data_IF_432702468768
#
_entry.id   IF_432702468768
#
_cell.length_a   1.000
_cell.length_b   1.000
_cell.length_c   1.000
_cell.angle_alpha   90.00
_cell.angle_beta   90.00
_cell.angle_gamma   90.00
#
_symmetry.space_group_name_H-M   'P 1'
#
loop_
_entity.id
_entity.type
_entity.pdbx_description
1 polymer ?
#
# COMPACT_ATOMS: atom_id res chain seq x y z
N UNK A 1 1.70 -30.19 7.71
CA UNK A 1 2.50 -30.43 8.36
C UNK A 1 3.43 -29.47 8.06
N UNK A 2 3.48 -28.11 8.75
CA UNK A 2 4.75 -27.10 8.42
C UNK A 2 5.22 -26.66 6.89
N UNK A 3 4.38 -25.63 6.33
CA UNK A 3 5.48 -25.53 4.96
C UNK A 3 5.74 -23.72 5.41
N UNK A 4 6.62 -23.74 6.42
CA UNK A 4 7.08 -22.27 6.66
C UNK A 4 8.03 -22.20 5.76
N UNK A 5 7.82 -21.70 4.49
CA UNK A 5 8.48 -21.45 3.47
C UNK A 5 9.30 -20.07 3.45
N UNK A 6 10.54 -19.72 4.56
CA UNK A 6 10.98 -18.77 4.39
C UNK A 6 11.77 -18.20 3.15
N UNK A 7 10.39 -17.18 2.43
CA UNK A 7 11.26 -16.87 1.05
C UNK A 7 12.78 -17.17 0.41
N UNK A 8 12.95 -18.30 0.06
CA UNK A 8 13.94 -18.67 -1.04
C UNK A 8 14.04 -18.36 -2.48
N UNK A 9 13.59 -17.18 -3.41
CA UNK A 9 13.66 -17.23 -4.46
C UNK A 9 14.54 -17.79 -5.65
N UNK A 10 13.80 -19.40 -6.23
CA UNK A 10 14.87 -19.64 -7.43
C UNK A 10 14.67 -18.72 -8.28
N UNK A 11 15.36 -18.63 -9.60
CA UNK A 11 15.33 -18.15 -10.65
C UNK A 11 14.07 -17.85 -11.14
N UNK A 12 13.55 -17.04 -11.79
CA UNK A 12 12.27 -17.03 -12.51
C UNK A 12 12.61 -18.05 -13.35
N UNK A 13 11.30 -18.93 -13.36
CA UNK A 13 11.26 -20.20 -14.50
C UNK A 13 11.85 -20.89 -14.25
N UNK A 14 12.87 -21.14 -13.51
CA UNK A 14 13.93 -22.43 -13.12
C UNK A 14 13.08 -23.50 -12.91
N UNK A 15 11.70 -24.00 -12.26
CA UNK A 15 11.37 -24.88 -12.44
C UNK A 15 10.43 -25.02 -13.51
N UNK A 16 10.23 -23.93 -14.21
CA UNK A 16 9.36 -24.96 -15.13
C UNK A 16 10.18 -24.97 -16.61
N UNK A 17 11.37 -24.22 -16.43
CA UNK A 17 12.78 -24.85 -17.24
C UNK A 17 13.47 -26.15 -16.92
N UNK A 18 12.97 -26.41 -15.59
CA UNK A 18 13.72 -28.00 -14.89
C UNK A 18 12.39 -28.79 -14.90
N UNK A 19 11.17 -28.40 -15.53
CA UNK A 19 10.38 -29.61 -15.57
C UNK A 19 10.04 -30.89 -16.44
N UNK A 20 9.31 -31.94 -15.98
CA UNK A 20 8.71 -33.12 -17.14
C UNK A 20 8.40 -32.67 -18.29
N UNK A 21 8.75 -33.38 -19.39
CA UNK A 21 8.86 -33.00 -20.52
C UNK A 21 9.60 -31.68 -21.06
N UNK A 22 9.90 -31.21 -20.59
CA UNK A 22 11.13 -29.99 -21.09
C UNK A 22 12.61 -30.49 -20.96
N UNK A 23 12.75 -30.90 -19.76
CA UNK A 23 14.10 -31.31 -19.59
C UNK A 23 14.87 -32.82 -18.72
N UNK A 24 14.99 -33.76 -19.70
CA UNK A 24 15.38 -34.89 -19.50
C UNK A 24 17.03 -35.15 -18.77
N UNK A 25 17.67 -33.93 -18.28
CA UNK A 25 18.74 -34.10 -17.94
C UNK A 25 19.09 -33.08 -16.92
N UNK A 26 19.39 -32.40 -15.53
CA UNK A 26 19.93 -31.33 -15.02
C UNK A 26 21.11 -31.46 -14.52
N UNK A 27 21.91 -30.37 -14.67
CA UNK A 27 23.48 -30.44 -14.22
C UNK A 27 23.73 -29.21 -13.07
N UNK A 28 24.38 -29.55 -11.85
CA UNK A 28 24.28 -28.76 -10.47
C UNK A 28 25.84 -28.42 -10.94
N UNK A 29 26.07 -27.44 -11.09
CA UNK A 29 27.99 -26.69 -11.70
C UNK A 29 28.41 -26.28 -10.11
N UNK A 30 27.72 -26.77 -8.67
CA UNK A 30 28.06 -25.79 -7.41
C UNK A 30 29.07 -26.60 -6.95
N UNK A 31 30.14 -25.44 -5.99
CA UNK A 31 31.38 -25.83 -5.23
C UNK A 31 31.62 -27.18 -5.04
N UNK A 32 32.06 -28.02 -4.49
CA UNK A 32 32.78 -29.15 -3.81
C UNK A 32 32.15 -29.36 -3.08
N UNK A 33 31.76 -31.58 -3.22
CA UNK A 33 30.76 -31.84 -2.24
C UNK A 33 31.50 -31.89 -0.92
N UNK A 34 32.73 -31.26 -0.61
CA UNK A 34 33.14 -31.21 0.81
C UNK A 34 32.25 -29.89 1.53
N UNK A 35 31.38 -29.09 1.01
CA UNK A 35 30.79 -28.33 1.36
C UNK A 35 29.58 -28.77 1.28
N UNK A 36 28.53 -29.66 1.36
CA UNK A 36 27.13 -30.28 1.15
C UNK A 36 26.49 -28.47 2.04
N UNK A 37 25.89 -27.92 0.94
CA UNK A 37 25.70 -26.60 1.41
C UNK A 37 23.98 -26.74 1.51
N UNK A 38 23.38 -27.33 2.70
CA UNK A 38 22.09 -27.14 2.88
C UNK A 38 21.19 -26.88 1.86
N UNK A 39 21.32 -25.68 1.11
CA UNK A 39 21.12 -25.24 -0.19
C UNK A 39 20.65 -25.95 -1.08
N UNK A 40 21.67 -26.88 -1.56
CA UNK A 40 21.84 -27.32 -2.79
C UNK A 40 20.48 -28.63 -2.51
N UNK A 41 20.57 -29.50 -1.12
CA UNK A 41 19.60 -30.67 -1.47
C UNK A 41 18.31 -29.86 -1.28
N UNK A 42 17.87 -29.34 -0.78
CA UNK A 42 16.57 -28.15 -1.43
C UNK A 42 16.63 -27.53 -2.70
N UNK A 43 17.39 -27.42 -3.11
CA UNK A 43 17.01 -27.25 -5.09
C UNK A 43 17.10 -28.17 -5.68
N UNK A 44 17.42 -29.27 -5.36
CA UNK A 44 17.34 -30.89 -5.97
C UNK A 44 16.21 -31.28 -5.47
N UNK A 45 15.78 -31.28 -4.33
CA UNK A 45 14.32 -31.65 -4.11
C UNK A 45 13.09 -30.77 -4.29
N UNK A 46 13.64 -29.54 -4.92
CA UNK A 46 12.66 -28.65 -5.77
C UNK A 46 12.65 -29.17 -6.91
N UNK A 47 13.06 -29.43 -8.08
CA UNK A 47 13.64 -29.88 -9.11
C UNK A 47 12.98 -31.25 -9.45
N UNK A 48 12.98 -32.13 -8.31
CA UNK A 48 12.79 -33.17 -7.83
C UNK A 48 11.05 -33.40 -7.93
N UNK A 49 10.75 -32.36 -7.42
CA UNK A 49 9.13 -32.05 -7.10
C UNK A 49 8.91 -31.85 -8.79
N UNK A 50 9.29 -31.00 -9.21
CA UNK A 50 8.99 -30.59 -10.37
C UNK A 50 9.00 -31.66 -11.81
N UNK A 51 9.95 -32.79 -11.73
CA UNK A 51 10.91 -33.55 -12.76
C UNK A 51 11.21 -34.15 -11.96
N UNK A 52 10.31 -35.12 -11.41
CA UNK A 52 10.83 -36.76 -10.69
C UNK A 52 11.81 -37.68 -11.73
N UNK A 53 11.58 -37.66 -13.03
CA UNK A 53 12.40 -38.56 -13.93
C UNK A 53 13.76 -38.03 -14.37
N UNK A 54 14.20 -36.63 -14.03
CA UNK A 54 15.44 -36.14 -14.59
C UNK A 54 16.63 -36.44 -14.14
N UNK A 55 17.40 -36.83 -14.97
CA UNK A 55 18.66 -37.34 -14.64
C UNK A 55 19.61 -36.23 -13.90
N UNK A 56 20.15 -36.57 -12.33
CA UNK A 56 20.99 -34.93 -11.83
C UNK A 56 22.18 -35.66 -11.81
N UNK A 57 23.09 -34.58 -12.49
CA UNK A 57 24.63 -34.80 -12.32
C UNK A 57 25.61 -33.43 -11.71
N UNK A 58 25.99 -34.37 -11.05
CA UNK A 58 27.08 -32.96 -9.97
C UNK A 58 28.05 -32.53 -10.99
N UNK A 59 28.15 -31.75 -11.59
CA UNK A 59 29.18 -31.19 -12.27
C UNK A 59 30.04 -30.32 -11.45
N UNK A 60 31.31 -30.79 -10.60
CA UNK A 60 31.48 -30.11 -9.55
C UNK A 60 32.82 -29.21 -10.45
N UNK A 61 32.80 -27.19 -9.71
CA UNK A 61 33.59 -26.81 -10.68
C UNK A 61 33.02 -26.17 -12.18
N UNK A 62 32.07 -26.70 -12.14
CA UNK A 62 31.29 -26.93 -14.33
C UNK A 62 32.15 -27.61 -15.17
N UNK A 63 32.67 -28.57 -14.30
CA UNK A 63 33.35 -30.28 -15.41
C UNK A 63 32.18 -31.06 -14.86
N UNK A 64 31.82 -32.24 -16.01
CA UNK A 64 31.37 -32.86 -16.40
C UNK A 64 32.40 -34.17 -16.38
N UNK A 65 33.08 -34.83 -15.83
CA UNK A 65 34.11 -35.94 -16.15
C UNK A 65 34.10 -37.28 -16.38
N UNK A 66 32.64 -37.75 -15.57
CA UNK A 66 32.07 -38.81 -16.04
C UNK A 66 31.71 -39.41 -17.33
N UNK A 67 32.09 -40.32 -18.11
CA UNK A 67 31.73 -40.61 -19.19
C UNK A 67 29.88 -40.50 -19.47
N UNK A 68 29.59 -41.62 -18.57
CA UNK A 68 27.99 -42.39 -18.26
C UNK A 68 26.79 -40.81 -18.28
N UNK A 69 27.75 -39.44 -17.65
CA UNK A 69 27.21 -38.92 -17.09
C UNK A 69 27.21 -37.78 -18.71
N UNK A 70 28.24 -37.76 -19.48
CA UNK A 70 28.03 -37.05 -20.61
C UNK A 70 26.99 -37.71 -21.64
N UNK A 71 27.16 -38.85 -21.95
CA UNK A 71 26.12 -39.68 -22.40
C UNK A 71 24.89 -39.40 -21.92
N UNK A 72 24.80 -39.10 -20.91
CA UNK A 72 23.24 -38.74 -20.58
C UNK A 72 22.77 -37.16 -21.20
N UNK A 73 23.98 -36.03 -20.66
CA UNK A 73 23.69 -35.11 -21.70
C UNK A 73 23.35 -35.17 -23.31
N UNK A 74 24.45 -36.16 -23.72
CA UNK A 74 24.18 -35.99 -25.37
C UNK A 74 23.57 -37.32 -26.21
N UNK A 75 22.58 -37.72 -25.10
CA UNK A 75 21.35 -38.44 -25.22
C UNK A 75 20.36 -37.66 -26.45
N UNK A 76 20.60 -38.69 -27.49
CA UNK A 76 19.19 -38.22 -28.67
C UNK A 76 17.81 -38.77 -28.32
N UNK A 77 17.49 -39.89 -27.71
CA UNK A 77 16.95 -40.13 -27.47
C UNK A 77 15.83 -40.16 -26.06
N UNK A 78 16.61 -39.63 -25.41
CA UNK A 78 16.08 -39.24 -23.96
C UNK A 78 14.95 -38.45 -23.68
N UNK A 79 15.06 -37.26 -24.66
CA UNK A 79 13.95 -36.06 -24.84
C UNK A 79 12.63 -36.88 -25.14
N UNK A 80 12.55 -37.75 -26.34
CA UNK A 80 12.16 -38.55 -27.16
C UNK A 80 10.89 -39.60 -26.61
N UNK A 81 11.57 -39.92 -25.09
CA UNK A 81 10.66 -40.97 -24.58
C UNK A 81 9.83 -40.89 -24.01
N UNK A 82 8.75 -41.95 -24.37
CA UNK A 82 7.11 -42.20 -24.72
C UNK A 82 6.50 -40.85 -23.39
N UNK A 83 7.06 -41.24 -21.97
CA UNK A 83 7.07 -40.45 -20.50
C UNK A 83 7.43 -38.75 -20.94
N UNK A 84 8.15 -38.82 -21.37
CA UNK A 84 8.56 -37.03 -21.65
C UNK A 84 7.77 -36.09 -22.86
N UNK A 85 7.20 -37.65 -23.96
CA UNK A 85 6.58 -36.88 -25.00
C UNK A 85 5.02 -36.51 -24.28
N UNK A 86 4.90 -37.60 -23.54
CA UNK A 86 3.26 -37.41 -22.79
C UNK A 86 3.10 -36.52 -22.03
N UNK A 87 4.03 -36.35 -21.17
CA UNK A 87 4.05 -35.07 -19.87
C UNK A 87 4.51 -33.67 -20.62
N UNK A 88 5.31 -33.54 -21.84
CA UNK A 88 5.12 -32.16 -22.61
C UNK A 88 3.44 -31.54 -23.16
N UNK A 89 2.83 -32.98 -23.82
CA UNK A 89 1.47 -32.47 -24.30
C UNK A 89 0.48 -32.35 -23.16
N UNK A 90 0.77 -32.86 -22.07
CA UNK A 90 -0.32 -32.78 -20.70
C UNK A 90 0.02 -31.45 -19.97
N UNK A 91 1.22 -30.46 -19.93
CA UNK A 91 1.66 -30.04 -19.17
C UNK A 91 2.02 -28.68 -19.88
N UNK A 92 1.95 -28.53 -21.20
CA UNK A 92 2.45 -27.69 -22.26
C UNK A 92 0.95 -27.66 -23.52
N UNK A 93 -0.20 -27.64 -23.12
CA UNK A 93 -0.92 -27.84 -24.35
C UNK A 93 -0.31 -26.72 -25.75
N UNK A 94 -0.21 -26.93 -27.05
CA UNK A 94 -0.24 -26.46 -27.70
C UNK A 94 1.36 -25.68 -28.02
N UNK A 95 2.04 -26.41 -27.56
CA UNK A 95 3.53 -25.84 -27.59
C UNK A 95 4.07 -26.77 -28.08
N UNK A 96 4.11 -27.36 -29.54
CA UNK A 96 4.19 -27.73 -31.14
C UNK A 96 3.47 -26.90 -32.08
N UNK A 97 2.96 -25.96 -31.45
CA UNK A 97 2.51 -25.27 -32.42
C UNK A 97 2.18 -23.84 -31.87
N UNK A 98 3.29 -23.82 -30.74
CA UNK A 98 3.93 -22.04 -30.33
C UNK A 98 2.54 -21.61 -29.72
N UNK A 99 1.61 -22.47 -29.09
CA UNK A 99 0.29 -21.53 -28.62
C UNK A 99 1.04 -21.78 -26.65
N UNK A 100 1.43 -22.42 -26.57
CA UNK A 100 2.03 -22.18 -25.05
C UNK A 100 2.69 -21.03 -24.69
N UNK A 101 1.77 -20.61 -23.82
CA UNK A 101 2.26 -19.19 -23.29
C UNK A 101 2.88 -19.37 -21.66
N UNK A 102 4.15 -19.55 -21.51
CA UNK A 102 5.14 -19.27 -20.47
C UNK A 102 4.38 -18.05 -19.19
N UNK A 103 4.15 -17.18 -19.97
CA UNK A 103 4.35 -15.88 -19.23
C UNK A 103 5.70 -15.09 -19.46
N UNK A 104 5.78 -13.98 -18.74
CA UNK A 104 7.17 -13.30 -19.02
C UNK A 104 8.12 -13.78 -17.33
N UNK A 105 9.43 -14.12 -17.80
CA UNK A 105 10.10 -14.41 -16.19
C UNK A 105 10.81 -13.22 -15.90
N UNK A 106 10.14 -11.88 -16.14
CA UNK A 106 10.59 -10.84 -16.13
C UNK A 106 9.38 -10.15 -15.03
N UNK A 107 9.95 -9.26 -14.03
CA UNK A 107 9.05 -8.65 -13.23
C UNK A 107 8.62 -7.78 -14.06
N UNK A 108 6.95 -7.49 -14.60
CA UNK A 108 6.56 -6.37 -15.06
C UNK A 108 6.43 -5.21 -14.27
N UNK A 109 7.57 -4.41 -14.78
CA UNK A 109 7.94 -3.16 -14.28
C UNK A 109 6.41 -2.06 -14.72
N UNK A 110 5.61 -1.91 -14.43
CA UNK A 110 4.46 -0.62 -14.86
C UNK A 110 4.84 0.30 -14.68
N UNK A 111 4.54 1.40 -15.84
CA UNK A 111 4.30 2.76 -16.16
C UNK A 111 3.21 3.45 -15.88
N UNK A 112 2.76 4.31 -14.89
CA UNK A 112 1.45 4.81 -14.71
C UNK A 112 1.78 6.52 -14.38
N UNK A 113 0.67 6.96 -15.09
CA UNK A 113 0.69 8.14 -15.48
C UNK A 113 -0.36 8.85 -15.02
N UNK A 114 -0.55 9.79 -14.07
CA UNK A 114 -2.03 10.44 -13.27
C UNK A 114 -1.78 11.62 -13.51
N UNK A 115 -2.47 12.50 -14.08
CA UNK A 115 -2.46 14.08 -14.12
C UNK A 115 -3.91 14.56 -13.27
N UNK A 116 -3.72 15.69 -12.88
CA UNK A 116 -4.29 16.60 -12.00
C UNK A 116 -4.19 18.20 -12.03
N UNK A 117 -5.15 18.98 -11.72
CA UNK A 117 -5.13 20.14 -12.30
C UNK A 117 -4.83 21.06 -10.96
N UNK A 118 -4.94 20.81 -9.83
CA UNK A 118 -5.19 21.08 -8.44
C UNK A 118 -3.57 21.09 -7.97
N UNK A 119 -3.26 22.32 -7.35
CA UNK A 119 -1.75 22.75 -6.56
C UNK A 119 -1.53 21.60 -5.43
N UNK A 120 -0.70 20.46 -5.40
CA UNK A 120 0.02 19.94 -4.42
C UNK A 120 0.48 20.66 -3.25
N UNK A 121 0.63 20.45 -1.62
CA UNK A 121 1.09 20.61 -0.96
C UNK A 121 2.61 20.11 -0.82
N UNK A 122 3.45 21.01 -0.89
CA UNK A 122 4.97 20.43 -1.10
C UNK A 122 5.23 19.41 0.43
N UNK A 123 4.86 20.00 1.54
CA UNK A 123 5.38 19.34 2.68
C UNK A 123 4.80 17.80 3.01
N UNK A 124 3.69 18.10 2.54
CA UNK A 124 2.66 16.03 2.18
C UNK A 124 3.38 15.84 1.52
N UNK A 125 3.77 16.22 -0.13
CA UNK A 125 4.30 15.44 -0.98
C UNK A 125 5.00 14.67 -0.53
N UNK A 126 6.21 15.90 -0.02
CA UNK A 126 8.07 15.14 0.55
C UNK A 126 7.72 14.29 1.54
N UNK A 127 6.53 14.37 2.27
CA UNK A 127 6.34 13.42 3.73
C UNK A 127 5.60 12.17 3.04
N UNK A 128 4.89 12.17 1.69
CA UNK A 128 4.81 10.84 1.39
C UNK A 128 5.47 10.19 0.25
N UNK A 129 6.55 10.87 0.01
CA UNK A 129 7.46 10.30 -1.18
C UNK A 129 8.42 9.68 0.06
N UNK A 130 8.92 9.98 0.87
CA UNK A 130 9.77 9.49 2.38
C UNK A 130 9.15 8.33 2.68
N UNK A 131 7.85 8.17 2.95
CA UNK A 131 6.62 6.96 3.53
C UNK A 131 7.06 5.83 2.15
N UNK A 132 6.84 6.44 0.80
CA UNK A 132 7.13 5.04 -0.24
C UNK A 132 8.69 4.04 0.56
N UNK A 133 9.73 4.61 0.27
CA UNK A 133 11.04 3.93 0.88
C UNK A 133 10.23 2.99 1.99
N UNK A 134 9.35 3.45 2.91
CA UNK A 134 9.13 2.56 4.23
C UNK A 134 7.93 1.22 3.67
N UNK A 135 7.64 1.84 2.76
CA UNK A 135 6.68 0.66 2.28
C UNK A 135 6.97 -0.49 1.39
N UNK A 136 8.00 -0.52 0.85
CA UNK A 136 8.79 -1.14 0.19
C UNK A 136 9.17 -2.74 0.68
N UNK A 137 7.75 -3.53 0.19
CA UNK A 137 7.86 -4.87 0.34
C UNK A 137 8.70 -5.74 -0.65
N UNK A 138 9.74 -6.62 0.18
CA UNK A 138 10.38 -7.51 -0.25
C UNK A 138 9.55 -8.65 -0.95
N UNK A 139 8.13 -9.13 -0.34
CA UNK A 139 7.46 -9.82 -0.80
C UNK A 139 5.83 -9.67 -0.08
N UNK A 140 4.95 -9.65 -0.64
CA UNK A 140 5.16 -9.43 -2.35
C UNK A 140 5.27 -8.44 -2.81
N UNK A 141 6.03 -7.74 -3.77
CA UNK A 141 6.32 -6.73 -4.45
C UNK A 141 5.22 -5.82 -5.03
N UNK A 142 4.19 -6.48 -5.19
CA UNK A 142 2.81 -5.67 -5.55
C UNK A 142 2.87 -4.57 -4.86
N UNK A 143 2.46 -3.72 -5.74
CA UNK A 143 2.27 -1.85 -5.23
C UNK A 143 3.78 -1.35 -4.48
N UNK A 144 4.75 -2.08 -5.14
CA UNK A 144 5.84 -1.29 -5.01
C UNK A 144 6.03 0.01 -5.76
N UNK A 145 6.27 1.24 -5.40
CA UNK A 145 6.71 2.18 -6.56
C UNK A 145 8.24 2.34 -6.54
N UNK A 146 8.81 2.84 -7.54
CA UNK A 146 10.26 2.18 -7.23
C UNK A 146 10.96 4.25 -7.63
N UNK A 147 10.21 4.57 -8.62
CA UNK A 147 10.13 5.33 -9.38
C UNK A 147 9.20 6.74 -9.08
N UNK A 148 9.33 7.73 -8.69
CA UNK A 148 8.12 8.76 -8.84
C UNK A 148 8.64 10.31 -9.89
N UNK A 149 8.29 11.21 -10.45
CA UNK A 149 8.46 11.77 -11.90
C UNK A 149 7.64 12.33 -12.49
N UNK A 150 7.31 13.61 -12.68
CA UNK A 150 7.17 14.70 -13.57
C UNK A 150 6.81 15.72 -12.95
N UNK A 151 5.55 16.57 -13.48
CA UNK A 151 5.55 18.02 -13.24
C UNK A 151 4.37 18.66 -12.47
N UNK A 152 4.73 19.17 -11.27
CA UNK A 152 3.68 19.64 -10.20
C UNK A 152 3.45 21.00 -9.59
N UNK A 153 2.32 21.19 -9.76
CA UNK A 153 2.58 22.87 -9.02
C UNK A 153 2.20 22.88 -7.36
N UNK A 154 2.63 23.72 -6.59
CA UNK A 154 2.49 23.70 -5.30
C UNK A 154 2.06 24.73 -5.02
N UNK A 155 1.20 24.56 -3.65
CA UNK A 155 0.28 25.85 -2.95
C UNK A 155 1.16 26.59 -2.57
N UNK A 156 2.46 26.86 -2.53
CA UNK A 156 3.54 27.61 -2.13
C UNK A 156 4.52 28.28 -3.12
N UNK A 157 3.78 27.91 -4.43
CA UNK A 157 4.56 28.64 -5.77
C UNK A 157 3.56 28.60 -7.03
N UNK A 158 3.57 29.37 -7.66
CA UNK A 158 2.92 29.88 -8.76
C UNK A 158 3.68 28.81 -10.13
N UNK A 159 4.86 28.77 -9.93
CA UNK A 159 6.19 28.21 -10.64
C UNK A 159 5.65 26.66 -10.61
N UNK A 160 5.75 25.55 -11.99
CA UNK A 160 5.91 24.39 -12.32
C UNK A 160 7.06 23.86 -12.40
N UNK A 161 6.99 23.04 -11.00
CA UNK A 161 8.04 22.55 -11.07
C UNK A 161 8.43 20.97 -11.40
N UNK A 162 9.61 20.61 -11.51
CA UNK A 162 9.89 19.24 -12.70
C UNK A 162 10.38 18.52 -10.65
N UNK A 163 9.67 17.52 -10.76
CA UNK A 163 10.11 16.56 -9.99
C UNK A 163 10.53 15.00 -9.86
N UNK A 164 11.33 14.96 -9.05
CA UNK A 164 11.90 13.20 -9.48
C UNK A 164 12.28 12.41 -8.04
N UNK A 165 11.68 11.75 -7.55
CA UNK A 165 11.80 10.89 -6.52
C UNK A 165 12.70 9.13 -6.83
N UNK A 166 13.79 9.16 -6.48
CA UNK A 166 13.36 7.27 -6.50
C UNK A 166 13.40 6.67 -4.89
N UNK A 167 12.88 5.94 -4.75
CA UNK A 167 11.92 5.56 -3.63
C UNK A 167 13.26 4.34 -2.89
N UNK A 168 13.78 3.72 -3.56
CA UNK A 168 15.42 2.89 -3.07
C UNK A 168 16.38 3.71 -2.41
N UNK A 169 16.84 4.67 -3.07
CA UNK A 169 17.87 5.94 -2.64
C UNK A 169 17.38 6.44 -1.80
N UNK A 170 16.34 7.04 -1.95
CA UNK A 170 15.42 7.99 -1.11
C UNK A 170 15.89 9.74 -1.63
N UNK A 171 16.32 9.59 -2.67
CA UNK A 171 16.53 11.04 -2.97
C UNK A 171 15.33 11.72 -4.07
N UNK A 172 15.13 12.71 -3.30
CA UNK A 172 14.10 13.49 -4.17
C UNK A 172 14.94 15.15 -4.68
N UNK A 173 14.71 15.06 -5.50
CA UNK A 173 14.52 16.02 -6.75
C UNK A 173 13.43 17.11 -7.01
N UNK A 174 13.32 18.54 -6.61
CA UNK A 174 12.38 19.38 -7.09
C UNK A 174 12.84 20.66 -7.94
N UNK A 175 12.42 21.14 -8.46
CA UNK A 175 13.55 21.86 -9.56
C UNK A 175 12.45 22.44 -9.96
N UNK A 176 12.85 24.30 -10.27
CA UNK A 176 11.48 24.88 -10.81
C UNK A 176 12.60 24.71 -12.62
N UNK A 177 11.18 24.47 -13.26
CA UNK A 177 10.94 24.85 -14.79
C UNK A 177 11.20 26.16 -15.05
N UNK A 178 12.26 25.87 -15.93
CA UNK A 178 12.14 27.20 -16.76
C UNK A 178 11.09 27.57 -18.06
N UNK A 179 10.25 29.03 -17.73
CA UNK A 179 9.30 28.76 -18.55
C UNK A 179 9.57 28.76 -19.53
N UNK A 180 9.09 28.04 -20.71
CA UNK A 180 9.04 28.63 -22.14
C UNK A 180 7.56 29.18 -22.39
N UNK A 181 7.73 30.19 -23.73
CA UNK A 181 7.24 30.60 -24.46
C UNK A 181 5.58 30.28 -24.39
N UNK A 182 5.31 29.33 -23.90
CA UNK A 182 3.86 28.80 -24.17
C UNK A 182 3.30 27.68 -22.77
N UNK A 183 4.05 28.01 -21.41
CA UNK A 183 4.08 27.15 -20.34
C UNK A 183 2.95 27.47 -19.47
N UNK A 184 1.92 28.42 -19.75
CA UNK A 184 0.75 28.55 -18.76
C UNK A 184 -0.25 27.72 -18.57
N UNK A 185 -0.10 26.86 -19.21
CA UNK A 185 -1.27 25.73 -19.17
C UNK A 185 -1.12 24.42 -19.61
N UNK A 186 -0.19 23.94 -19.22
CA UNK A 186 0.78 22.75 -19.03
C UNK A 186 0.14 21.98 -18.13
N UNK A 187 -0.30 20.85 -18.03
CA UNK A 187 -1.03 20.17 -17.06
C UNK A 187 -0.80 19.47 -16.11
N UNK A 188 -0.26 19.47 -15.29
CA UNK A 188 0.31 18.64 -14.13
C UNK A 188 0.04 16.89 -13.93
N UNK A 189 1.20 16.59 -13.54
CA UNK A 189 0.89 15.00 -13.93
C UNK A 189 2.32 14.57 -13.32
N UNK A 190 2.19 13.31 -13.13
CA UNK A 190 3.23 12.57 -11.98
C UNK A 190 3.32 10.88 -12.99
N UNK A 191 4.19 10.31 -13.05
CA UNK A 191 4.57 8.98 -13.41
C UNK A 191 4.68 8.55 -12.42
N UNK A 192 4.74 6.76 -12.09
CA UNK A 192 5.21 6.24 -10.97
C UNK A 192 5.39 5.17 -11.78
N UNK A 193 6.63 4.67 -11.70
CA UNK A 193 7.36 3.10 -11.69
C UNK A 193 7.41 2.08 -10.66
N UNK A 194 6.40 0.89 -10.90
CA UNK A 194 6.03 -0.03 -10.33
C UNK A 194 5.86 -1.10 -10.39
N UNK A 195 5.32 -2.20 -9.03
CA UNK A 195 4.61 -3.42 -9.80
C UNK A 195 3.10 -3.62 -9.34
N UNK A 196 2.55 -4.07 -10.21
CA UNK A 196 1.46 -4.05 -10.47
C UNK A 196 0.28 -2.85 -9.53
N UNK A 197 0.83 -1.56 -9.67
CA UNK A 197 0.25 -0.57 -9.33
C UNK A 197 -0.89 0.07 -9.99
N UNK A 198 -2.36 -0.03 -9.58
CA UNK A 198 -3.74 0.48 -9.95
C UNK A 198 -3.47 2.43 -10.12
N UNK A 199 -4.51 2.60 -10.83
CA UNK A 199 -5.04 4.16 -11.37
C UNK A 199 -5.11 4.36 -9.68
N UNK A 200 -6.47 3.57 -9.47
CA UNK A 200 -6.68 4.33 -7.95
C UNK A 200 -6.52 4.31 -6.84
N UNK A 201 -5.64 3.59 -6.50
CA UNK A 201 -4.33 3.50 -5.60
C UNK A 201 -3.17 4.98 -5.64
N UNK A 202 -3.21 4.81 -6.69
CA UNK A 202 -1.95 6.59 -6.94
C UNK A 202 -3.33 7.64 -7.05
N UNK A 203 -4.43 7.58 -7.69
CA UNK A 203 -4.89 9.06 -7.11
C UNK A 203 -5.38 9.18 -5.59
N UNK A 204 -5.55 8.17 -5.22
CA UNK A 204 -5.48 7.79 -3.54
C UNK A 204 -4.69 8.65 -3.00
N UNK A 205 -2.85 8.08 -2.98
CA UNK A 205 -2.17 8.40 -2.52
C UNK A 205 -1.99 10.08 -2.91
N UNK A 206 -2.11 10.75 -4.16
CA UNK A 206 -2.21 12.12 -4.78
C UNK A 206 -3.10 12.59 -3.73
N UNK A 207 -3.91 12.21 -3.34
CA UNK A 207 -4.97 12.61 -2.49
C UNK A 207 -4.81 13.17 -1.14
N UNK A 208 -3.80 12.09 -0.86
CA UNK A 208 -2.85 12.72 0.53
C UNK A 208 -1.74 13.85 0.63
N UNK A 209 -1.61 14.09 -0.73
CA UNK A 209 -0.68 15.52 -0.93
C UNK A 209 -1.18 16.67 -1.29
N UNK A 210 -2.57 16.80 -1.06
CA UNK A 210 -3.12 18.06 -1.34
C UNK A 210 -3.85 18.25 0.29
N UNK A 211 -4.28 19.63 -0.06
CA UNK A 211 -5.37 19.76 1.03
C UNK A 211 -6.45 19.00 1.19
N UNK A 212 -6.58 18.05 2.77
CA UNK A 212 -7.54 17.55 2.77
C UNK A 212 -8.98 18.36 2.93
N UNK A 213 -9.80 17.72 2.41
CA UNK A 213 -11.35 18.04 2.59
C UNK A 213 -11.64 18.23 4.23
N UNK A 214 -12.00 19.09 4.55
CA UNK A 214 -12.33 19.18 6.28
C UNK A 214 -13.81 18.78 6.14
N UNK A 215 -13.78 17.55 6.92
CA UNK A 215 -14.81 17.10 7.27
C UNK A 215 -16.08 17.34 8.37
N UNK A 216 -17.54 17.47 7.84
CA UNK A 216 -18.75 17.43 8.51
C UNK A 216 -18.49 17.32 9.92
N UNK A 217 -17.98 18.39 11.13
CA UNK A 217 -18.36 17.90 12.44
C UNK A 217 -19.98 17.59 12.97
N UNK A 218 -20.00 16.41 13.79
CA UNK A 218 -21.18 15.84 13.94
C UNK A 218 -22.02 16.67 14.97
N UNK A 219 -23.49 16.63 14.84
CA UNK A 219 -23.88 17.17 16.07
C UNK A 219 -23.93 16.82 17.25
N UNK A 220 -23.29 17.43 18.54
CA UNK A 220 -24.15 16.74 20.06
C UNK A 220 -25.01 17.20 20.08
N UNK A 221 -24.55 15.35 20.91
CA UNK A 221 -26.52 14.94 21.33
C UNK A 221 -26.37 14.87 23.16
N UNK A 222 -26.89 14.53 23.53
CA UNK A 222 -26.82 14.31 25.20
C UNK A 222 -26.08 13.13 25.71
N UNK A 223 -26.13 11.78 24.38
CA UNK A 223 -25.03 10.71 24.33
C UNK A 223 -23.88 10.64 24.08
N UNK A 224 -23.71 12.11 23.53
CA UNK A 224 -22.20 12.05 22.99
C UNK A 224 -21.39 12.82 24.14
N UNK A 225 -22.12 13.61 24.63
CA UNK A 225 -21.64 14.26 25.89
C UNK A 225 -20.76 13.48 26.83
N UNK A 226 -19.44 14.23 27.13
CA UNK A 226 -18.30 13.38 27.87
C UNK A 226 -18.61 13.53 29.35
N UNK A 227 -18.61 13.24 30.98
CA UNK A 227 -18.80 13.37 31.58
C UNK A 227 -18.03 14.60 32.48
N UNK A 228 -16.89 14.66 31.31
CA UNK A 228 -16.07 16.18 32.09
C UNK A 228 -17.14 17.29 31.73
N UNK A 229 -17.58 17.27 30.26
CA UNK A 229 -17.98 18.41 30.00
C UNK A 229 -19.82 18.72 30.28
N UNK A 230 -20.15 17.95 30.84
CA UNK A 230 -21.72 17.90 31.99
C UNK A 230 -20.78 18.85 33.39
N UNK A 231 -19.51 18.03 33.92
CA UNK A 231 -19.65 18.80 35.21
C UNK A 231 -19.11 20.45 34.81
N UNK A 232 -18.77 20.74 33.55
CA UNK A 232 -18.10 21.76 33.45
C UNK A 232 -18.98 22.69 33.07
N UNK A 233 -20.43 22.53 32.42
CA UNK A 233 -21.50 23.36 31.75
C UNK A 233 -22.14 23.50 33.00
N UNK A 234 -22.14 22.69 34.25
CA UNK A 234 -22.33 22.48 36.14
C UNK A 234 -21.51 23.57 36.17
N UNK A 235 -20.17 23.82 36.42
CA UNK A 235 -19.67 24.30 36.98
C UNK A 235 -19.76 25.94 36.30
N UNK A 236 -20.12 25.72 35.24
CA UNK A 236 -20.57 27.67 35.07
C UNK A 236 -21.67 28.16 35.07
N UNK A 237 -22.57 27.14 35.45
CA UNK A 237 -24.28 27.50 35.89
C UNK A 237 -24.77 27.30 37.58
N UNK A 238 -23.98 26.77 38.08
CA UNK A 238 -23.86 26.15 39.40
C UNK A 238 -24.58 27.32 40.30
N UNK A 239 -24.22 28.59 40.33
CA UNK A 239 -24.57 29.65 40.89
C UNK A 239 -25.83 30.33 40.48
N UNK A 240 -26.46 30.09 39.44
CA UNK A 240 -27.64 29.89 38.97
C UNK A 240 -28.67 30.34 39.79
N UNK A 241 -29.53 30.93 40.00
CA UNK A 241 -30.80 31.13 40.50
C UNK A 241 -31.83 29.85 40.84
N UNK A 242 -31.68 29.13 41.71
CA UNK A 242 -32.41 28.30 42.06
C UNK A 242 -34.74 28.32 41.61
N UNK A 243 -34.83 26.93 41.39
CA UNK A 243 -36.04 27.20 41.15
C UNK A 243 -36.81 27.07 42.34
N UNK A 244 -38.26 27.51 42.68
CA UNK A 244 -39.00 27.79 44.33
C UNK A 244 -38.73 26.26 44.55
N UNK A 245 -38.48 26.82 45.68
CA UNK A 245 -38.88 24.90 46.79
C UNK A 245 -37.64 24.47 46.22
N UNK A 246 -36.14 24.76 46.01
CA UNK A 246 -34.90 24.15 46.15
C UNK A 246 -34.23 25.06 46.88
N UNK A 247 -33.35 24.83 47.70
CA UNK A 247 -32.21 25.42 48.08
C UNK A 247 -30.91 24.50 48.42
N UNK A 248 -29.48 25.35 48.38
CA UNK A 248 -28.84 24.45 48.54
C UNK A 248 -27.79 24.42 49.90
N UNK A 249 -27.69 23.32 50.32
CA UNK A 249 -27.23 23.41 51.68
C UNK A 249 -25.53 23.23 52.23
N UNK A 250 -24.94 23.74 50.45
CA UNK A 250 -23.57 23.71 51.11
C UNK A 250 -22.50 22.29 50.46
N UNK A 251 -23.39 21.80 50.24
CA UNK A 251 -22.78 20.24 49.98
C UNK A 251 -23.77 19.95 48.52
N UNK A 252 -25.29 19.48 48.66
CA UNK A 252 -26.10 19.16 47.34
C UNK A 252 -27.46 20.18 47.63
N UNK A 253 -27.94 20.52 46.39
CA UNK A 253 -29.36 20.44 46.49
C UNK A 253 -30.50 19.96 46.84
N UNK A 254 -31.31 20.27 47.47
CA UNK A 254 -32.38 19.79 48.01
C UNK A 254 -33.65 20.50 48.10
N UNK A 255 -34.76 19.73 47.81
CA UNK A 255 -36.12 20.37 47.48
C UNK A 255 -36.67 19.97 49.12
N UNK A 256 -37.95 21.46 48.79
CA UNK A 256 -39.05 21.09 49.59
C UNK A 256 -39.36 19.90 50.38
N UNK A 257 -39.04 18.85 49.96
CA UNK A 257 -39.91 17.31 50.33
C UNK A 257 -38.85 16.48 50.69
N UNK A 258 -37.26 17.42 50.96
CA UNK A 258 -35.65 16.50 51.41
C UNK A 258 -34.97 15.67 50.31
N UNK A 259 -35.62 15.77 48.88
CA UNK A 259 -35.00 14.91 47.95
C UNK A 259 -33.79 15.47 47.32
N UNK A 260 -32.85 14.77 47.63
CA UNK A 260 -31.09 15.19 47.09
C UNK A 260 -30.90 15.34 45.90
N UNK A 261 -30.05 16.00 45.09
CA UNK A 261 -29.27 16.02 43.87
C UNK A 261 -27.97 16.60 44.12
N UNK A 262 -27.64 15.95 43.06
CA UNK A 262 -25.32 16.30 42.98
C UNK A 262 -25.78 17.47 41.85
N UNK A 263 -26.22 17.69 41.01
CA UNK A 263 -26.21 18.58 39.83
C UNK A 263 -27.11 19.76 39.82
N UNK A 264 -27.32 21.43 40.22
CA UNK A 264 -27.96 22.00 39.87
C UNK A 264 -29.45 21.35 39.28
N UNK A 265 -30.60 21.53 39.93
CA UNK A 265 -32.14 21.45 39.30
C UNK A 265 -31.99 21.76 37.89
N UNK A 266 -31.95 22.38 37.52
CA UNK A 266 -31.78 23.13 35.83
C UNK A 266 -30.96 22.55 35.23
N UNK A 267 -29.70 21.16 35.51
CA UNK A 267 -29.10 20.48 34.54
C UNK A 267 -29.36 20.35 33.23
N UNK A 268 -30.45 19.19 33.14
CA UNK A 268 -31.32 19.53 31.68
C UNK A 268 -31.59 20.29 30.77
N UNK A 269 -31.61 21.53 31.39
CA UNK A 269 -32.02 22.78 30.62
C UNK A 269 -30.61 23.28 30.47
N UNK A 270 -29.66 23.53 31.31
CA UNK A 270 -27.90 24.05 30.70
C UNK A 270 -27.64 23.07 29.58
N UNK A 271 -27.66 21.69 29.91
CA UNK A 271 -27.52 20.86 28.88
C UNK A 271 -27.85 21.05 27.95
N UNK A 272 -29.31 21.87 27.31
CA UNK A 272 -29.75 21.76 26.28
C UNK A 272 -29.73 22.90 25.40
N UNK A 273 -29.70 23.80 26.17
CA UNK A 273 -28.72 25.21 26.35
C UNK A 273 -27.83 25.08 25.12
N UNK A 274 -26.43 24.34 26.27
CA UNK A 274 -24.98 23.76 25.63
C UNK A 274 -25.44 23.45 24.49
N UNK A 275 -25.98 21.87 24.08
CA UNK A 275 -26.24 21.65 22.98
C UNK A 275 -26.94 22.29 21.66
N UNK A 276 -27.70 23.49 22.05
CA UNK A 276 -28.25 23.98 21.08
C UNK A 276 -27.32 25.50 20.64
N UNK A 277 -26.26 25.63 21.36
CA UNK A 277 -25.03 26.84 21.01
C UNK A 277 -24.47 26.14 19.87
N UNK A 278 -24.15 24.94 21.03
CA UNK A 278 -22.57 24.06 20.17
C UNK A 278 -23.40 23.60 18.71
N UNK A 279 -24.24 22.99 18.66
CA UNK A 279 -24.94 22.47 17.49
C UNK A 279 -24.82 23.94 16.46
N UNK A 280 -25.50 24.69 16.81
CA UNK A 280 -25.50 25.92 15.79
C UNK A 280 -24.07 25.91 15.41
N UNK A 281 -22.88 25.98 16.01
CA UNK A 281 -21.98 26.74 15.70
C UNK A 281 -21.33 25.84 14.66
N UNK A 282 -21.47 24.37 15.11
CA UNK A 282 -21.23 22.89 14.28
C UNK A 282 -21.93 23.32 12.60
N UNK A 283 -23.20 23.96 12.68
CA UNK A 283 -24.23 23.87 11.80
C UNK A 283 -23.77 25.14 10.80
N UNK A 284 -22.76 26.35 11.36
CA UNK A 284 -22.03 27.64 10.78
C UNK A 284 -20.82 27.18 9.93
N UNK A 285 -20.30 26.06 10.88
CA UNK A 285 -18.84 25.61 10.79
C UNK A 285 -19.26 24.62 9.03
N UNK A 286 -20.43 23.63 9.13
CA UNK A 286 -20.54 23.01 7.97
C UNK A 286 -21.14 23.65 7.11
N UNK A 287 -22.08 24.38 6.92
CA UNK A 287 -22.60 25.48 5.73
C UNK A 287 -21.43 26.04 5.51
N UNK A 288 -20.55 26.56 6.02
CA UNK A 288 -18.89 27.24 5.25
C UNK A 288 -18.37 26.69 4.81
N UNK A 289 -18.27 25.22 5.13
CA UNK A 289 -17.64 24.41 4.48
C UNK A 289 -18.18 23.68 3.36
N UNK A 290 -19.48 24.06 3.17
CA UNK A 290 -20.43 23.39 2.20
C UNK A 290 -20.23 24.44 0.99
N UNK A 291 -20.45 25.66 1.50
CA UNK A 291 -20.54 27.17 0.68
C UNK A 291 -18.55 27.47 -0.17
N UNK A 292 -17.73 26.53 0.86
CA UNK A 292 -16.18 26.91 0.40
C UNK A 292 -15.88 25.67 -0.61
N UNK A 293 -16.98 24.79 -0.65
CA UNK A 293 -16.68 24.00 -1.70
C UNK A 293 -15.56 23.34 -2.30
N UNK A 294 -14.54 22.62 -1.52
CA UNK A 294 -13.38 22.34 -2.02
C UNK A 294 -13.49 21.17 -3.26
N UNK A 295 -13.30 21.61 -4.34
CA UNK A 295 -13.14 20.44 -5.41
C UNK A 295 -12.03 19.48 -5.36
N UNK A 296 -12.34 18.21 -5.87
CA UNK A 296 -11.34 17.23 -5.71
C UNK A 296 -9.97 17.77 -6.76
N UNK A 297 -8.86 17.50 -6.32
CA UNK A 297 -7.12 17.16 -6.76
C UNK A 297 -7.85 16.99 -8.20
N UNK A 298 -8.40 16.34 -9.15
CA UNK A 298 -8.77 15.27 -10.25
C UNK A 298 -10.01 16.27 -11.46
N UNK A 299 -10.83 17.06 -10.26
CA UNK A 299 -12.08 18.32 -10.88
C UNK A 299 -11.43 19.39 -11.79
N UNK A 300 -12.29 19.33 -12.39
CA UNK A 300 -11.41 20.47 -13.83
C UNK A 300 -11.56 21.92 -13.17
#
# INVERSE_FOLDING_TARGET
>A
MSLVCYCRFTFPKLLEQCSQGIASTVVFTGLTAEQKHPLMKHVQQLVRSANPTAAFILAERGAVTRNEDVNLILSESSFNEPQMLRARYVLYPGWCKGRFFSGSGSLVLTQQRVAFNRPLERPLFVTRCKGLKSSLRLTPFRGNVYNVWGKVRFSDSEQLMEVSYNTVSGSLSIVPLIPGPKDTDTPCFLVFDGVGLTADGLKDWLRLCAKQRQTNKPKKTKSTLSPQEIKSIHMTRHLDPLPPGFFYNGYQYVDIFGEKMNFHPYMEEFIQEYITEANKEVEQFNRQLELQGQPDLFDP
#
